data_IF_294713095097
#
_entry.id   IF_294713095097
#
_cell.length_a   1.000
_cell.length_b   1.000
_cell.length_c   1.000
_cell.angle_alpha   90.00
_cell.angle_beta   90.00
_cell.angle_gamma   90.00
#
_symmetry.space_group_name_H-M   'P 1'
#
loop_
_entity.id
_entity.type
_entity.pdbx_description
1 polymer ?
#
# COMPACT_ATOMS: atom_id res chain seq x y z
N UNK A 1 15.47 -0.88 -1.64
CA UNK A 1 15.15 -0.03 -1.18
C UNK A 1 14.37 0.15 -0.17
N UNK A 2 14.91 1.30 0.14
CA UNK A 2 13.40 1.56 1.67
C UNK A 2 12.44 2.27 1.37
N UNK A 3 11.03 2.18 1.63
CA UNK A 3 9.85 2.84 1.76
C UNK A 3 9.60 4.08 2.22
N UNK A 4 10.07 5.23 1.64
CA UNK A 4 10.22 6.40 1.54
C UNK A 4 8.99 7.02 2.52
N UNK A 5 7.73 6.07 2.33
CA UNK A 5 6.37 6.87 3.15
C UNK A 5 6.25 6.01 4.36
N UNK A 6 7.58 5.27 4.90
CA UNK A 6 7.62 4.47 6.11
C UNK A 6 7.04 5.78 7.62
N UNK A 7 7.41 6.77 7.19
CA UNK A 7 6.87 7.91 8.52
C UNK A 7 5.24 7.99 8.46
N UNK A 8 4.74 8.00 7.69
CA UNK A 8 3.16 7.92 7.34
C UNK A 8 2.89 6.53 8.24
N UNK A 9 3.74 5.44 8.72
CA UNK A 9 2.87 4.31 9.14
C UNK A 9 2.96 4.64 10.83
N UNK A 10 1.59 4.19 11.41
CA UNK A 10 1.92 4.10 12.73
C UNK A 10 1.61 2.73 13.12
N UNK A 11 2.88 2.41 14.34
CA UNK A 11 2.77 1.14 14.46
C UNK A 11 2.00 1.01 16.19
N UNK A 12 0.85 0.26 15.59
CA UNK A 12 -0.19 -0.10 16.65
C UNK A 12 0.00 -1.44 17.03
N UNK A 13 0.57 -2.23 17.09
CA UNK A 13 0.72 -3.27 17.22
C UNK A 13 0.43 -3.83 18.98
N UNK A 14 1.31 -2.92 19.66
CA UNK A 14 0.84 -2.98 21.27
C UNK A 14 -0.82 -2.82 21.28
N UNK A 15 -1.60 -2.75 20.75
CA UNK A 15 -3.39 -2.36 20.90
C UNK A 15 -3.32 -3.85 20.35
N UNK A 16 -3.32 -4.84 19.69
CA UNK A 16 -3.43 -6.13 19.31
C UNK A 16 -3.96 -6.84 20.35
N UNK A 17 -4.90 -7.75 20.20
CA UNK A 17 -4.70 -9.08 20.88
C UNK A 17 -3.35 -10.03 20.45
N UNK A 18 -2.66 -10.61 21.67
CA UNK A 18 -1.62 -11.15 21.39
C UNK A 18 -1.69 -12.72 21.09
N UNK A 19 -1.18 -13.03 19.97
CA UNK A 19 0.01 -12.98 18.95
C UNK A 19 -0.89 -11.89 18.20
N UNK A 20 -0.05 -10.49 17.82
CA UNK A 20 -0.40 -9.65 16.91
C UNK A 20 -0.39 -10.36 15.45
N UNK A 21 0.11 -11.16 15.68
CA UNK A 21 0.64 -12.02 13.84
C UNK A 21 -0.75 -12.14 13.44
N UNK A 22 -1.57 -12.92 14.37
CA UNK A 22 -2.70 -13.86 14.11
C UNK A 22 -3.97 -12.67 13.79
N UNK A 23 -4.16 -11.44 14.05
CA UNK A 23 -4.87 -10.73 13.69
C UNK A 23 -5.49 -10.78 11.98
N UNK A 24 -6.95 -10.65 12.10
CA UNK A 24 -7.36 -10.74 11.06
C UNK A 24 -7.05 -9.63 10.05
N UNK A 25 -6.58 -9.70 8.48
CA UNK A 25 -6.58 -8.62 7.35
C UNK A 25 -7.50 -8.70 6.77
N UNK A 26 -8.40 -7.32 6.34
CA UNK A 26 -9.53 -7.24 5.59
C UNK A 26 -9.90 -8.20 4.57
N UNK A 27 -11.10 -8.49 4.71
CA UNK A 27 -11.40 -8.98 2.93
C UNK A 27 -12.45 -8.28 2.01
N UNK A 28 -12.75 -7.52 2.84
CA UNK A 28 -13.49 -5.90 2.34
C UNK A 28 -12.60 -4.91 2.04
N UNK A 29 -12.09 -4.67 0.96
CA UNK A 29 -11.35 -3.10 0.61
C UNK A 29 -11.68 -2.52 -0.45
N UNK A 30 -11.22 -1.32 -0.93
CA UNK A 30 -11.34 -1.07 -2.31
C UNK A 30 -9.76 -1.14 -2.83
N UNK A 31 -9.90 -1.39 -3.58
CA UNK A 31 -8.20 -1.93 -4.63
C UNK A 31 -8.43 -0.31 -5.95
N UNK A 32 -7.37 0.00 -5.39
CA UNK A 32 -6.64 1.53 -6.17
C UNK A 32 -5.98 0.58 -7.71
N UNK A 33 -6.20 0.19 -8.83
CA UNK A 33 -5.52 -0.28 -9.87
C UNK A 33 -4.33 1.13 -10.20
N UNK A 34 -3.12 0.69 -10.11
CA UNK A 34 -2.19 2.05 -10.72
C UNK A 34 -1.57 1.36 -12.12
N UNK A 35 -1.28 0.29 -12.27
CA UNK A 35 -0.72 0.02 -13.84
C UNK A 35 -1.01 -1.58 -14.09
N UNK A 36 -1.39 -1.50 -15.53
CA UNK A 36 -1.93 -2.93 -16.00
C UNK A 36 -1.50 -2.83 -17.32
N UNK A 37 -0.14 -4.08 -17.58
CA UNK A 37 -0.21 -4.12 -19.01
C UNK A 37 0.40 -6.16 -19.36
N UNK A 38 -0.99 -6.50 -19.65
CA UNK A 38 -0.74 -7.89 -19.71
C UNK A 38 -0.73 -9.00 -18.49
N UNK A 39 0.42 -9.47 -18.01
CA UNK A 39 0.78 -10.10 -17.22
C UNK A 39 0.95 -9.43 -15.63
N UNK A 40 1.25 -8.28 -15.88
CA UNK A 40 2.00 -7.01 -14.80
C UNK A 40 1.07 -6.15 -14.53
N UNK A 41 0.74 -6.21 -13.64
CA UNK A 41 -0.24 -5.03 -12.70
C UNK A 41 0.02 -4.58 -10.98
N UNK A 42 -0.20 -3.46 -11.09
CA UNK A 42 0.07 -3.12 -9.13
C UNK A 42 -1.67 -2.47 -8.91
N UNK A 43 -1.29 -3.04 -7.84
CA UNK A 43 -2.83 -2.89 -6.93
C UNK A 43 -2.55 -2.47 -5.48
N UNK A 44 -2.76 -1.23 -5.26
CA UNK A 44 -3.09 -0.83 -3.81
C UNK A 44 -4.25 -1.19 -3.38
N UNK A 45 -4.34 -2.05 -1.94
CA UNK A 45 -5.26 -2.27 -1.55
C UNK A 45 -5.40 -1.54 0.03
N UNK A 46 -6.73 -0.78 0.12
CA UNK A 46 -6.84 0.34 1.49
C UNK A 46 -8.20 0.31 1.82
N UNK A 47 -8.35 -0.37 3.45
CA UNK A 47 -9.73 0.00 3.96
C UNK A 47 -9.45 -0.14 5.38
N UNK A 48 -10.24 0.19 6.02
CA UNK A 48 -10.87 0.51 7.49
C UNK A 48 -10.52 -1.02 8.08
N UNK A 49 -9.76 -0.98 9.10
CA UNK A 49 -10.20 -1.56 10.39
C UNK A 49 -9.97 -0.71 11.97
N UNK A 50 -10.99 -1.18 12.48
CA UNK A 50 -11.11 -0.80 13.83
C UNK A 50 -11.01 0.78 13.73
N UNK A 51 -11.80 1.44 13.00
CA UNK A 51 -11.55 3.01 12.68
C UNK A 51 -10.21 3.46 12.12
N UNK A 52 -9.41 3.37 11.85
CA UNK A 52 -7.71 3.15 11.27
C UNK A 52 -7.87 2.81 9.78
N UNK A 53 -7.49 3.56 9.04
CA UNK A 53 -7.35 3.20 7.53
C UNK A 53 -5.87 1.67 7.64
N UNK A 54 -6.01 1.34 6.39
CA UNK A 54 -4.88 0.58 6.69
C UNK A 54 -4.74 -0.25 5.14
N UNK A 55 -2.90 -0.47 4.94
CA UNK A 55 -2.98 -0.69 3.57
C UNK A 55 -2.70 -2.55 3.35
N UNK A 56 -2.70 -2.42 1.89
CA UNK A 56 -2.00 -3.40 0.99
C UNK A 56 -2.20 -3.60 -0.27
N UNK A 57 -1.02 -4.65 -0.74
CA UNK A 57 -0.49 -4.44 -1.99
C UNK A 57 -0.69 -5.65 -2.78
N UNK A 58 -1.15 -6.13 -4.09
CA UNK A 58 -1.18 -6.83 -5.08
C UNK A 58 -0.52 -6.94 -6.17
N UNK A 59 0.55 -7.29 -6.25
CA UNK A 59 1.49 -7.15 -7.52
C UNK A 59 1.75 -8.05 -8.22
N UNK A 60 1.83 -8.25 -9.56
CA UNK A 60 3.08 -8.85 -10.26
C UNK A 60 4.08 -7.89 -11.79
N UNK A 61 5.29 -7.81 -11.68
CA UNK A 61 5.93 -7.25 -11.99
C UNK A 61 7.28 -7.90 -12.98
N UNK A 62 7.52 -7.89 -13.93
CA UNK A 62 8.06 -8.68 -14.50
C UNK A 62 8.32 -9.82 -14.08
N UNK A 63 7.93 -10.72 -13.98
CA UNK A 63 7.65 -12.40 -13.69
C UNK A 63 7.99 -12.41 -12.33
N UNK A 64 7.73 -11.31 -10.86
CA UNK A 64 8.15 -11.31 -9.86
C UNK A 64 6.63 -10.52 -9.40
N UNK A 65 5.91 -11.65 -8.61
CA UNK A 65 5.33 -10.98 -8.17
C UNK A 65 5.18 -10.95 -6.05
N UNK A 66 4.06 -10.39 -5.60
CA UNK A 66 4.09 -9.91 -3.95
C UNK A 66 2.69 -8.93 -3.90
N UNK A 67 2.67 -9.46 -2.69
CA UNK A 67 1.22 -8.79 -1.74
C UNK A 67 0.80 -9.18 -0.53
N UNK A 68 0.44 -8.72 -0.08
CA UNK A 68 -0.45 -9.03 1.00
C UNK A 68 -2.05 -8.18 1.08
N UNK A 69 -3.16 -8.74 2.05
CA UNK A 69 -4.24 -7.80 2.57
C UNK A 69 -3.70 -7.02 3.24
N UNK A 70 -4.77 -5.88 3.44
CA UNK A 70 -4.69 -4.41 3.93
C UNK A 70 -5.07 -5.38 5.42
N UNK A 71 -4.38 -4.86 6.47
CA UNK A 71 -4.23 -4.91 8.44
C UNK A 71 -4.13 -4.29 9.28
N UNK A 72 -4.16 -3.79 10.46
CA UNK A 72 -3.33 -2.87 11.43
C UNK A 72 -1.98 -3.95 11.74
N UNK A 73 -2.12 -5.07 11.68
CA UNK A 73 -0.71 -5.64 12.12
C UNK A 73 0.11 -5.27 10.86
N UNK A 74 0.30 -4.72 9.60
CA UNK A 74 0.93 -4.49 8.74
C UNK A 74 1.33 -2.96 9.50
N UNK A 75 0.20 -2.47 9.56
CA UNK A 75 0.35 -0.82 9.57
C UNK A 75 -0.81 0.18 9.85
N UNK A 76 -0.80 1.37 10.53
CA UNK A 76 -2.17 1.89 10.51
C UNK A 76 -1.90 3.13 10.27
N UNK A 77 -2.81 3.72 9.71
CA UNK A 77 -2.51 5.44 9.21
C UNK A 77 -3.59 5.88 9.19
N UNK A 78 -3.56 7.60 9.32
CA UNK A 78 -4.50 8.55 9.55
C UNK A 78 -5.05 8.70 8.63
N UNK A 79 -5.24 8.71 7.04
CA UNK A 79 -5.84 8.82 6.28
C UNK A 79 -6.09 8.05 5.42
N UNK A 80 -7.10 7.88 4.52
CA UNK A 80 -6.58 7.43 3.33
C UNK A 80 -5.73 7.27 2.03
N UNK A 81 -5.52 8.25 2.12
CA UNK A 81 -3.84 8.90 1.40
C UNK A 81 -2.89 8.53 1.78
N UNK A 82 -2.93 8.76 3.28
CA UNK A 82 -1.48 7.93 4.00
C UNK A 82 -0.91 6.57 3.70
N UNK A 83 -2.30 5.89 3.74
CA UNK A 83 -2.41 4.07 3.65
C UNK A 83 -1.74 4.37 2.31
N UNK A 84 -2.76 4.80 1.47
CA UNK A 84 -2.42 4.60 -0.24
C UNK A 84 -0.76 5.08 -0.52
N UNK A 85 -0.14 6.32 -0.35
CA UNK A 85 1.37 6.49 -0.53
C UNK A 85 1.97 5.76 0.35
N UNK A 86 1.79 5.10 1.21
CA UNK A 86 2.35 3.90 2.02
C UNK A 86 2.40 2.55 0.78
N UNK A 87 1.56 1.99 0.72
CA UNK A 87 1.52 1.01 -0.19
C UNK A 87 2.49 1.38 -1.58
N UNK A 88 1.72 2.64 -2.08
CA UNK A 88 2.72 3.22 -3.66
C UNK A 88 4.39 2.97 -3.63
N UNK A 89 4.69 3.96 -2.04
CA UNK A 89 6.31 3.52 -1.69
C UNK A 89 6.93 2.25 -1.63
N UNK A 90 5.75 0.55 -0.84
CA UNK A 90 6.31 -0.22 -0.71
C UNK A 90 6.38 -0.78 -2.59
N UNK A 91 5.33 -0.60 -3.53
CA UNK A 91 5.68 -0.91 -4.53
C UNK A 91 6.66 0.06 -5.26
N UNK A 92 7.57 0.76 -4.93
CA UNK A 92 8.56 1.44 -5.40
C UNK A 92 10.09 0.67 -4.85
N UNK A 93 9.74 -0.04 -3.55
CA UNK A 93 11.03 -0.51 -2.98
C UNK A 93 10.91 -1.74 -3.38
N UNK A 94 10.25 -1.99 -4.39
CA UNK A 94 10.41 -3.52 -5.11
C UNK A 94 11.34 -3.71 -6.29
N UNK A 95 12.28 -4.54 -6.35
CA UNK A 95 13.79 -4.06 -7.58
C UNK A 95 13.69 -4.17 -8.89
N UNK A 96 12.49 -5.37 -8.97
CA UNK A 96 12.38 -5.24 -10.86
C UNK A 96 11.16 -4.41 -10.68
N UNK A 97 10.82 -3.23 -10.05
CA UNK A 97 9.65 -2.48 -10.54
C UNK A 97 10.36 -1.24 -11.11
N UNK A 98 10.74 -0.98 -12.47
CA UNK A 98 11.12 -0.25 -13.51
C UNK A 98 10.21 -0.03 -14.78
N UNK A 99 10.70 1.16 -15.94
CA UNK A 99 10.09 1.62 -16.84
C UNK A 99 8.72 1.81 -16.62
N UNK A 100 7.53 1.28 -17.51
CA UNK A 100 6.73 2.23 -17.38
C UNK A 100 5.44 2.26 -16.05
N UNK A 101 5.76 1.07 -15.10
CA UNK A 101 5.06 0.37 -14.09
C UNK A 101 5.51 1.30 -12.96
N UNK A 102 6.82 1.86 -12.91
CA UNK A 102 7.37 2.51 -11.99
C UNK A 102 6.89 3.72 -12.43
N UNK A 103 6.97 4.95 -13.66
CA UNK A 103 6.00 5.82 -13.81
C UNK A 103 4.92 5.64 -13.20
N UNK A 104 4.27 4.86 -13.52
CA UNK A 104 2.53 4.91 -13.16
C UNK A 104 2.66 5.08 -11.42
N UNK A 105 3.53 4.59 -10.60
CA UNK A 105 3.39 4.60 -9.35
C UNK A 105 4.31 5.95 -8.90
N UNK A 106 4.96 6.46 -9.51
CA UNK A 106 4.95 7.86 -9.03
C UNK A 106 4.27 8.89 -9.50
N UNK A 107 3.53 8.42 -10.57
CA UNK A 107 2.54 9.74 -11.45
C UNK A 107 1.26 9.71 -10.38
N UNK A 108 1.04 8.81 -9.85
CA UNK A 108 0.02 8.54 -8.39
C UNK A 108 0.86 9.06 -7.57
N UNK A 109 2.02 9.19 -6.99
CA UNK A 109 2.11 9.77 -6.07
C UNK A 109 1.87 11.14 -6.21
N UNK A 110 2.44 11.53 -7.01
CA UNK A 110 2.26 13.34 -7.94
C UNK A 110 0.71 13.61 -7.58
N UNK A 111 0.22 12.93 -7.95
CA UNK A 111 -1.52 13.31 -8.36
C UNK A 111 -2.09 13.42 -6.59
N UNK A 112 -1.87 12.23 -5.86
CA UNK A 112 -2.36 12.31 -4.19
C UNK A 112 -1.77 13.73 -3.39
N UNK A 113 0.26 14.24 -4.20
CA UNK A 113 0.32 15.54 -3.29
C UNK A 113 -0.45 16.61 -3.78
N UNK A 114 -0.42 16.66 -5.33
CA UNK A 114 -1.03 18.30 -5.88
C UNK A 114 -2.65 18.12 -5.34
N UNK A 115 -3.36 17.12 -5.11
CA UNK A 115 -5.08 16.99 -4.39
C UNK A 115 -4.59 17.87 -3.01
N UNK A 116 -3.86 18.20 -2.20
CA UNK A 116 -3.42 18.48 -1.13
C UNK A 116 -2.51 19.95 -1.37
N UNK A 117 -2.47 20.60 -2.48
CA UNK A 117 -2.56 22.14 -2.93
C UNK A 117 -3.32 23.10 -3.16
N UNK A 118 -4.43 22.51 -3.03
CA UNK A 118 -5.71 23.04 -3.27
C UNK A 118 -6.92 22.82 -1.69
#
# INVERSE_FOLDING_TARGET
>A
MENKFEYLRIDGRDQLPAPWSDYPVLTEYETVAVYRNGRDYLDALVGQQDGWWTSGVHMEVDGSGGGFNPGRKWGQFSTRENALLWALGWMLSHEKLQGAARQAVLGRIDNIRQLKLF
#
